data_IF_747297402456
#
_entry.id   IF_747297402456
#
_cell.length_a   1.000
_cell.length_b   1.000
_cell.length_c   1.000
_cell.angle_alpha   90.00
_cell.angle_beta   90.00
_cell.angle_gamma   90.00
#
_symmetry.space_group_name_H-M   'P 1'
#
loop_
_entity.id
_entity.type
_entity.pdbx_description
1 polymer ?
#
# COMPACT_ATOMS: atom_id res chain seq x y z
N UNK A 1 -20.55 -26.29 14.43
CA UNK A 1 -19.23 -26.51 13.83
C UNK A 1 -19.10 -26.16 12.49
N UNK A 2 -19.59 -26.95 11.04
CA UNK A 2 -19.25 -26.58 9.75
C UNK A 2 -19.98 -25.37 9.16
N UNK A 3 -20.79 -24.50 10.06
CA UNK A 3 -20.97 -23.41 9.70
C UNK A 3 -20.18 -21.98 10.00
N UNK A 4 -19.69 -22.36 11.23
CA UNK A 4 -18.67 -21.16 11.65
C UNK A 4 -17.24 -21.52 10.81
N UNK A 5 -17.01 -22.65 10.48
CA UNK A 5 -15.83 -22.54 9.34
C UNK A 5 -15.91 -22.18 8.17
N UNK A 6 -17.14 -21.76 7.44
CA UNK A 6 -17.67 -21.21 6.33
C UNK A 6 -17.59 -20.02 6.53
N UNK A 7 -18.74 -19.36 7.52
CA UNK A 7 -18.38 -17.93 7.42
C UNK A 7 -16.91 -17.77 7.72
N UNK A 8 -16.24 -18.20 8.28
CA UNK A 8 -14.92 -17.54 8.58
C UNK A 8 -14.40 -17.60 7.31
N UNK A 9 -14.12 -18.46 6.47
CA UNK A 9 -13.77 -19.04 5.24
C UNK A 9 -13.89 -17.21 3.99
N UNK A 10 -15.25 -16.95 4.25
CA UNK A 10 -16.04 -16.22 3.84
C UNK A 10 -15.51 -14.92 4.25
N UNK A 11 -15.22 -14.65 5.53
CA UNK A 11 -14.76 -12.95 5.90
C UNK A 11 -13.18 -13.05 5.16
N UNK A 12 -12.48 -14.09 5.34
CA UNK A 12 -10.86 -14.26 4.95
C UNK A 12 -10.87 -13.73 3.62
N UNK A 13 -11.83 -13.93 2.87
CA UNK A 13 -11.92 -14.17 0.88
C UNK A 13 -12.47 -12.25 1.01
N UNK A 14 -13.74 -12.15 1.90
CA UNK A 14 -14.45 -10.59 1.32
C UNK A 14 -12.62 -9.72 2.08
N UNK A 15 -12.13 -9.66 3.15
CA UNK A 15 -10.99 -9.53 3.57
C UNK A 15 -9.59 -9.18 2.41
N UNK A 16 -9.69 -10.00 2.13
CA UNK A 16 -8.43 -10.54 0.94
C UNK A 16 -8.85 -9.48 -0.56
N UNK A 17 -10.48 -9.21 -0.65
CA UNK A 17 -10.61 -9.08 -1.90
C UNK A 17 -10.75 -7.16 -1.67
N UNK A 18 -11.06 -7.03 0.01
CA UNK A 18 -11.05 -5.80 0.16
C UNK A 18 -9.45 -4.92 0.21
N UNK A 19 -8.51 -5.91 0.19
CA UNK A 19 -7.24 -5.40 0.16
C UNK A 19 -7.08 -4.88 -1.08
N UNK A 20 -7.01 -5.84 -2.15
CA UNK A 20 -6.23 -5.60 -3.34
C UNK A 20 -7.92 -4.88 -3.45
N UNK A 21 -8.66 -4.48 -3.37
CA UNK A 21 -9.37 -3.21 -4.26
C UNK A 21 -9.04 -2.17 -3.81
N UNK A 22 -8.78 -1.79 -2.35
CA UNK A 22 -7.52 -0.53 -1.93
C UNK A 22 -6.56 0.05 -2.67
N UNK A 23 -6.24 -1.33 -3.07
CA UNK A 23 -4.58 -0.76 -3.69
C UNK A 23 -4.85 -0.41 -5.04
N UNK A 24 -5.97 -1.21 -5.45
CA UNK A 24 -6.27 -0.50 -7.35
C UNK A 24 -6.74 0.83 -7.25
N UNK A 25 -7.69 1.45 -6.04
CA UNK A 25 -8.16 3.08 -5.76
C UNK A 25 -6.67 3.45 -5.77
N UNK A 26 -5.49 2.99 -4.76
CA UNK A 26 -4.56 3.74 -4.59
C UNK A 26 -3.96 3.83 -6.06
N UNK A 27 -3.37 3.31 -6.95
CA UNK A 27 -2.46 2.28 -8.21
C UNK A 27 -3.40 3.77 -8.92
N UNK A 28 -4.77 3.62 -9.05
CA UNK A 28 -5.60 4.13 -10.21
C UNK A 28 -5.37 6.01 -9.74
N UNK A 29 -5.28 6.74 -8.58
CA UNK A 29 -5.23 7.74 -8.29
C UNK A 29 -3.69 7.85 -8.56
N UNK A 30 -2.45 7.03 -7.85
CA UNK A 30 -1.40 7.57 -8.48
C UNK A 30 -1.10 7.38 -10.12
N UNK A 31 -2.24 6.65 -11.08
CA UNK A 31 -1.78 7.07 -12.28
C UNK A 31 -2.29 8.10 -13.18
N UNK A 32 -3.53 8.53 -12.35
CA UNK A 32 -4.30 9.41 -12.73
C UNK A 32 -3.17 11.32 -12.40
N UNK A 33 -3.17 11.05 -11.52
CA UNK A 33 -1.82 12.30 -10.91
C UNK A 33 -0.47 12.25 -11.48
N UNK A 34 -0.24 11.18 -12.14
CA UNK A 34 0.80 11.11 -12.79
C UNK A 34 0.87 11.34 -14.44
N UNK A 35 -0.13 11.28 -14.71
CA UNK A 35 -1.20 11.19 -16.04
C UNK A 35 -0.93 12.96 -15.99
N UNK A 36 -1.49 13.55 -14.82
CA UNK A 36 -1.44 15.07 -14.77
C UNK A 36 -0.60 16.07 -14.86
N UNK A 37 0.51 15.55 -14.02
CA UNK A 37 1.85 15.76 -13.36
C UNK A 37 2.83 15.68 -14.58
N UNK A 38 2.42 14.93 -15.73
CA UNK A 38 3.45 14.30 -17.29
C UNK A 38 2.97 15.98 -17.94
N UNK A 39 1.49 15.61 -18.32
CA UNK A 39 1.58 16.69 -18.82
C UNK A 39 1.47 18.25 -18.42
N UNK A 40 1.54 18.66 -16.98
CA UNK A 40 2.02 19.76 -16.35
C UNK A 40 3.51 20.15 -16.93
N UNK A 41 4.47 19.33 -17.16
CA UNK A 41 5.65 19.03 -17.05
C UNK A 41 6.17 19.60 -18.80
N UNK A 42 4.82 19.53 -19.08
CA UNK A 42 5.47 20.49 -20.98
C UNK A 42 5.09 21.86 -20.84
N UNK A 43 4.05 22.49 -19.69
CA UNK A 43 3.10 23.51 -19.88
C UNK A 43 4.20 24.08 -19.16
N UNK A 44 4.49 23.89 -17.52
CA UNK A 44 5.18 24.81 -16.44
C UNK A 44 6.27 23.84 -15.75
N UNK A 45 7.17 24.44 -15.76
CA UNK A 45 8.63 23.73 -14.56
C UNK A 45 7.96 24.02 -13.39
N UNK A 46 7.79 23.22 -12.70
CA UNK A 46 7.32 23.17 -11.22
C UNK A 46 8.78 22.50 -10.08
N UNK A 47 9.26 23.47 -9.45
CA UNK A 47 10.52 23.05 -9.02
C UNK A 47 10.74 23.15 -6.86
N UNK A 48 10.41 22.30 -6.30
CA UNK A 48 10.48 22.60 -5.29
C UNK A 48 12.19 22.08 -4.58
N UNK A 49 12.45 23.20 -3.75
CA UNK A 49 13.68 23.06 -3.37
C UNK A 49 13.73 22.17 -1.73
N UNK A 50 14.31 21.47 -1.34
CA UNK A 50 15.05 20.62 -0.38
C UNK A 50 15.57 21.11 0.53
N UNK A 51 15.88 20.83 2.01
CA UNK A 51 17.26 21.03 2.35
C UNK A 51 18.15 20.08 1.77
N UNK A 52 19.68 20.49 1.64
CA UNK A 52 20.72 19.98 1.77
C UNK A 52 21.19 20.16 -0.42
N UNK A 53 20.26 21.36 -1.36
CA UNK A 53 20.61 21.44 -2.23
C UNK A 53 19.71 20.45 -3.50
N UNK A 54 19.33 19.48 -2.60
CA UNK A 54 17.81 19.21 -3.65
C UNK A 54 16.79 19.37 -3.88
N UNK A 55 16.24 19.06 -5.14
CA UNK A 55 15.34 19.67 -5.64
C UNK A 55 14.08 18.60 -5.81
N UNK A 56 12.86 18.35 -5.46
CA UNK A 56 12.10 18.01 -6.55
C UNK A 56 11.26 18.54 -7.65
N UNK A 57 11.35 17.89 -8.77
CA UNK A 57 10.79 18.72 -9.92
C UNK A 57 9.31 18.08 -10.63
N UNK A 58 8.79 18.32 -11.42
CA UNK A 58 7.25 17.87 -12.53
C UNK A 58 7.61 17.07 -13.31
N UNK A 59 9.45 17.32 -13.63
CA UNK A 59 9.89 17.55 -14.94
C UNK A 59 9.87 15.85 -15.41
N UNK A 60 9.96 15.36 -16.45
CA UNK A 60 9.84 13.99 -17.13
C UNK A 60 11.68 13.72 -17.73
N UNK A 61 12.07 14.66 -18.13
CA UNK A 61 13.05 14.90 -18.72
C UNK A 61 14.26 15.98 -17.77
N UNK A 62 15.40 15.26 -17.95
CA UNK A 62 16.84 16.31 -17.40
C UNK A 62 17.23 15.34 -15.89
N UNK A 63 17.13 14.10 -15.84
CA UNK A 63 17.91 12.89 -15.18
C UNK A 63 19.38 13.37 -14.60
N UNK A 64 19.86 14.36 -15.81
CA UNK A 64 21.23 14.53 -15.31
C UNK A 64 21.85 15.03 -13.81
N UNK A 65 21.27 15.53 -13.35
CA UNK A 65 21.40 16.40 -12.05
C UNK A 65 20.74 15.20 -11.12
N UNK A 66 21.64 14.46 -10.18
CA UNK A 66 21.57 13.53 -9.23
C UNK A 66 20.97 14.31 -8.40
N UNK A 67 21.09 15.65 -7.96
CA UNK A 67 20.05 16.37 -7.10
C UNK A 67 18.62 16.77 -7.40
N UNK A 68 17.89 16.22 -8.81
CA UNK A 68 16.92 16.46 -8.80
C UNK A 68 16.22 15.28 -9.46
N UNK A 69 15.07 14.92 -8.39
CA UNK A 69 14.16 14.01 -8.09
C UNK A 69 12.93 14.23 -8.57
N UNK A 70 12.47 13.06 -9.35
CA UNK A 70 10.89 13.66 -9.61
C UNK A 70 10.15 13.52 -9.23
N UNK A 71 9.14 13.82 -8.59
CA UNK A 71 7.53 14.20 -7.95
C UNK A 71 7.41 12.67 -8.08
N UNK A 72 7.05 12.22 -8.78
CA UNK A 72 6.29 10.63 -9.38
C UNK A 72 6.95 9.49 -8.60
N UNK A 73 8.32 9.90 -8.29
CA UNK A 73 9.32 8.67 -8.15
C UNK A 73 9.34 8.65 -6.20
N UNK A 74 9.04 10.33 -5.95
CA UNK A 74 9.39 10.15 -4.50
C UNK A 74 7.73 9.33 -3.68
N UNK A 75 6.76 9.40 -3.94
CA UNK A 75 5.75 8.92 -3.59
C UNK A 75 5.59 7.59 -4.19
N UNK A 76 6.03 7.24 -5.72
CA UNK A 76 5.88 6.07 -6.32
C UNK A 76 6.62 4.72 -5.35
N UNK A 77 7.68 5.25 -4.25
CA UNK A 77 7.86 4.24 -3.54
C UNK A 77 6.76 3.42 -2.36
N UNK A 78 5.88 4.84 -2.02
CA UNK A 78 4.78 3.75 -1.25
C UNK A 78 3.94 3.15 -1.75
N UNK A 79 3.62 3.16 -3.12
CA UNK A 79 3.04 2.69 -4.14
C UNK A 79 3.90 1.29 -3.86
N UNK A 80 4.28 1.04 -4.66
CA UNK A 80 5.78 -0.49 -4.10
C UNK A 80 5.48 -1.00 -3.36
N UNK A 81 5.66 -0.19 -2.36
CA UNK A 81 5.16 -0.62 -0.83
C UNK A 81 3.77 -1.84 -0.39
N UNK A 82 3.06 -0.71 -0.68
CA UNK A 82 1.62 -0.73 -0.50
C UNK A 82 1.45 -3.08 -1.49
N UNK A 83 2.09 -2.72 -2.76
CA UNK A 83 1.84 -3.62 -4.09
C UNK A 83 2.75 -4.71 -3.05
N UNK A 84 4.28 -4.41 -2.83
CA UNK A 84 4.50 -5.31 -1.66
C UNK A 84 3.82 -6.08 -0.66
N UNK A 85 2.97 -5.07 -0.06
CA UNK A 85 2.08 -5.79 0.76
C UNK A 85 0.73 -6.39 0.45
N UNK A 86 0.57 -6.15 -0.51
CA UNK A 86 -0.55 -6.73 -0.95
C UNK A 86 -0.30 -7.96 -1.71
N UNK A 87 0.89 -8.17 -2.47
CA UNK A 87 1.14 -8.99 -3.32
C UNK A 87 2.25 -9.96 -2.80
N UNK A 88 3.25 -9.68 -2.16
CA UNK A 88 4.58 -10.67 -1.77
C UNK A 88 4.04 -10.87 -0.30
N UNK A 89 3.64 -10.17 0.62
CA UNK A 89 3.40 -10.84 1.68
C UNK A 89 2.15 -12.20 1.88
N UNK A 90 1.31 -11.71 1.28
CA UNK A 90 0.48 -13.00 1.05
C UNK A 90 0.64 -14.38 0.46
N UNK A 91 1.74 -14.02 -0.97
CA UNK A 91 2.51 -14.98 -1.34
C UNK A 91 3.62 -15.26 -0.89
N UNK A 92 4.11 -15.28 -0.19
CA UNK A 92 5.62 -15.35 0.62
C UNK A 92 5.54 -16.05 1.67
N UNK A 93 4.27 -15.43 2.67
CA UNK A 93 4.45 -15.74 4.09
C UNK A 93 3.72 -17.39 4.09
N UNK A 94 2.84 -17.57 3.23
CA UNK A 94 2.08 -18.64 3.10
C UNK A 94 0.94 -19.02 3.62
N UNK A 95 0.24 -19.36 3.25
CA UNK A 95 -1.49 -19.80 4.54
C UNK A 95 -0.79 -20.33 5.90
N UNK A 96 0.18 -20.89 6.20
CA UNK A 96 0.81 -21.39 7.55
C UNK A 96 0.80 -19.93 8.58
N UNK A 97 1.28 -18.65 8.03
CA UNK A 97 1.33 -17.42 8.51
C UNK A 97 -0.14 -17.10 8.56
N UNK A 98 -1.36 -16.88 7.37
CA UNK A 98 -2.31 -16.36 8.03
C UNK A 98 -3.15 -17.28 8.68
N UNK A 99 -3.07 -18.81 9.06
CA UNK A 99 -3.30 -19.36 9.95
C UNK A 99 -3.21 -19.21 11.51
N UNK A 100 -1.88 -18.90 11.65
CA UNK A 100 -1.39 -18.44 12.72
C UNK A 100 -1.56 -17.42 13.49
N UNK A 101 -1.78 -15.63 12.64
CA UNK A 101 -2.02 -14.77 12.71
C UNK A 101 -4.22 -14.78 13.01
N UNK A 102 -4.36 -15.84 12.54
CA UNK A 102 -5.81 -15.90 12.99
C UNK A 102 -6.18 -16.03 14.06
N UNK A 103 -5.09 -17.56 14.71
CA UNK A 103 -4.95 -17.62 16.23
C UNK A 103 -4.50 -17.19 16.77
N UNK A 104 -3.51 -16.14 17.07
CA UNK A 104 -3.68 -15.21 17.46
C UNK A 104 -4.39 -14.38 17.69
N UNK A 105 -4.82 -13.18 16.88
CA UNK A 105 -5.99 -12.19 16.96
C UNK A 105 -7.24 -13.55 17.72
N UNK A 106 -7.97 -14.67 17.31
CA UNK A 106 -8.83 -15.32 18.29
C UNK A 106 -8.37 -15.17 19.82
N UNK A 107 -6.87 -15.66 20.01
CA UNK A 107 -6.38 -15.65 21.21
C UNK A 107 -6.32 -14.15 21.87
N UNK A 108 -6.34 -13.30 21.51
CA UNK A 108 -6.15 -11.87 21.94
C UNK A 108 -7.75 -11.52 22.33
N UNK A 109 -8.58 -11.45 21.60
CA UNK A 109 -9.96 -11.70 21.74
C UNK A 109 -10.58 -12.48 22.72
N UNK A 110 -10.35 -13.52 22.82
CA UNK A 110 -10.59 -14.13 24.10
C UNK A 110 -10.25 -13.80 25.51
N UNK A 111 -8.52 -13.22 25.36
CA UNK A 111 -8.09 -12.29 26.45
C UNK A 111 -8.96 -11.50 26.87
N UNK A 112 -9.02 -10.75 25.52
CA UNK A 112 -9.84 -9.42 26.06
C UNK A 112 -11.36 -9.68 26.78
N UNK A 113 -12.29 -10.24 26.20
CA UNK A 113 -13.04 -10.85 26.47
C UNK A 113 -13.31 -11.46 27.85
N UNK A 114 -12.30 -12.14 28.15
CA UNK A 114 -12.01 -12.36 29.08
C UNK A 114 -11.85 -10.83 30.50
N UNK A 115 -10.86 -10.52 30.38
CA UNK A 115 -10.68 -9.22 30.66
C UNK A 115 -11.76 -8.44 31.14
N UNK A 116 -12.76 -8.46 30.47
CA UNK A 116 -14.02 -7.50 31.30
C UNK A 116 -15.13 -8.12 31.81
N UNK A 117 -15.36 -9.67 31.94
CA UNK A 117 -15.71 -10.54 32.67
C UNK A 117 -15.48 -11.01 33.93
N UNK A 118 -13.65 -11.15 34.38
CA UNK A 118 -13.31 -10.88 35.49
C UNK A 118 -13.44 -9.28 36.43
#
# INVERSE_FOLDING_TARGET
>A
MILDVKKNKYLLAKKEAAKIKSFYDHVTVYLVINIVVALSSYLSEINFHIFGGFKISNLWYNFENFKVYPLWAVWGIIVVFQAIDVYAISALLGKNWEEQKIKELIEKDKKQANKYID
#
